data_IF_245625968667
#
_entry.id   IF_245625968667
#
_cell.length_a   1.000
_cell.length_b   1.000
_cell.length_c   1.000
_cell.angle_alpha   90.00
_cell.angle_beta   90.00
_cell.angle_gamma   90.00
#
_symmetry.space_group_name_H-M   'P 1'
#
loop_
_entity.id
_entity.type
_entity.pdbx_description
1 polymer ?
#
# COMPACT_ATOMS: atom_id res chain seq x y z
N UNK A 1 -32.52 10.65 31.39
CA UNK A 1 -33.08 10.13 29.73
C UNK A 1 -31.93 9.58 29.04
N UNK A 2 -31.84 8.11 28.62
CA UNK A 2 -30.75 7.38 28.03
C UNK A 2 -30.42 8.41 26.53
N UNK A 3 -29.11 8.16 26.38
CA UNK A 3 -29.00 8.52 24.83
C UNK A 3 -29.39 7.98 24.14
N UNK A 4 -29.97 8.51 23.22
CA UNK A 4 -31.27 7.81 21.99
C UNK A 4 -29.89 7.49 21.18
N UNK A 5 -29.51 5.91 21.11
CA UNK A 5 -28.75 5.35 20.02
C UNK A 5 -28.70 6.29 18.74
N UNK A 6 -27.67 6.62 18.35
CA UNK A 6 -28.09 7.31 16.51
C UNK A 6 -27.52 6.73 15.87
N UNK A 7 -29.04 5.85 15.40
CA UNK A 7 -29.18 5.24 14.10
C UNK A 7 -28.28 5.64 12.88
N UNK A 8 -27.31 4.87 12.27
CA UNK A 8 -26.59 5.51 10.85
C UNK A 8 -26.61 3.62 10.07
N UNK A 9 -27.04 4.27 8.77
CA UNK A 9 -26.53 3.55 7.76
C UNK A 9 -25.39 3.56 6.96
N UNK A 10 -25.17 2.29 6.38
CA UNK A 10 -23.69 2.00 5.24
C UNK A 10 -24.63 2.07 4.17
N UNK A 11 -24.48 2.58 3.14
CA UNK A 11 -24.90 1.99 1.22
C UNK A 11 -24.25 1.95 0.49
N UNK A 12 -23.84 1.33 -0.12
CA UNK A 12 -23.14 0.72 -1.45
C UNK A 12 -23.11 1.19 -2.80
N UNK A 13 -23.01 1.87 -3.39
CA UNK A 13 -22.68 2.25 -4.98
C UNK A 13 -21.55 1.40 -5.71
N UNK A 14 -22.26 1.37 -6.84
CA UNK A 14 -21.31 0.20 -7.65
C UNK A 14 -21.20 -1.04 -7.82
N UNK A 15 -22.01 -1.54 -7.36
CA UNK A 15 -22.45 -3.20 -7.13
C UNK A 15 -22.30 -4.25 -8.23
N UNK A 16 -21.98 -4.88 -8.50
CA UNK A 16 -22.55 -5.99 -9.89
C UNK A 16 -23.84 -6.19 -10.09
N UNK A 17 -24.26 -5.37 -10.86
CA UNK A 17 -25.86 -5.49 -11.84
C UNK A 17 -26.79 -4.17 -10.66
N UNK A 18 -26.03 -2.94 -10.02
CA UNK A 18 -26.65 -2.06 -9.31
C UNK A 18 -26.77 -1.39 -10.78
N UNK A 19 -28.34 -1.13 -10.92
CA UNK A 19 -29.27 0.12 -11.99
C UNK A 19 -28.98 1.41 -11.40
N UNK A 20 -29.31 2.49 -12.44
CA UNK A 20 -29.56 3.68 -11.85
C UNK A 20 -30.75 4.02 -10.64
N UNK A 21 -31.51 3.13 -11.19
CA UNK A 21 -33.08 3.00 -10.28
C UNK A 21 -33.04 2.31 -9.05
N UNK A 22 -32.25 1.14 -8.92
CA UNK A 22 -31.84 0.79 -7.59
C UNK A 22 -30.89 1.23 -6.98
N UNK A 23 -30.32 2.31 -7.45
CA UNK A 23 -29.79 3.57 -6.41
C UNK A 23 -30.66 3.90 -5.88
N UNK A 24 -30.82 4.86 -7.16
CA UNK A 24 -31.94 6.04 -6.81
C UNK A 24 -32.86 5.51 -5.69
N UNK A 25 -33.95 4.37 -5.93
CA UNK A 25 -34.71 3.83 -4.73
C UNK A 25 -34.12 3.53 -3.51
N UNK A 26 -32.39 2.94 -3.15
CA UNK A 26 -32.04 2.81 -2.09
C UNK A 26 -31.91 4.45 -1.34
N UNK A 27 -30.96 5.09 -2.29
CA UNK A 27 -31.24 6.55 -1.77
C UNK A 27 -32.40 7.32 -0.74
N UNK A 28 -33.64 7.46 -1.54
CA UNK A 28 -35.11 7.64 -1.16
C UNK A 28 -35.52 6.99 -0.08
N UNK A 29 -35.22 5.43 -0.20
CA UNK A 29 -35.52 4.52 0.63
C UNK A 29 -34.94 4.81 2.34
N UNK A 30 -33.23 4.73 2.31
CA UNK A 30 -32.58 5.28 3.60
C UNK A 30 -32.54 6.61 3.85
N UNK A 31 -33.29 7.62 3.06
CA UNK A 31 -33.22 9.02 3.42
C UNK A 31 -34.69 8.91 4.38
N UNK A 32 -35.64 8.34 4.10
CA UNK A 32 -37.27 8.33 4.12
C UNK A 32 -36.99 7.56 5.83
N UNK A 33 -35.90 6.70 6.21
CA UNK A 33 -35.90 6.66 7.25
C UNK A 33 -35.58 7.77 9.00
N UNK A 34 -36.09 7.14 9.62
CA UNK A 34 -35.71 8.00 10.96
C UNK A 34 -34.20 8.38 11.28
N UNK A 35 -32.99 7.61 10.40
CA UNK A 35 -31.30 7.90 10.77
C UNK A 35 -31.20 9.02 11.13
N UNK A 36 -29.72 9.33 11.82
CA UNK A 36 -29.04 10.40 11.81
C UNK A 36 -28.07 10.74 11.07
N UNK A 37 -27.61 9.48 10.78
CA UNK A 37 -26.04 9.58 9.51
C UNK A 37 -26.64 8.93 8.62
N UNK A 38 -26.14 8.50 7.54
CA UNK A 38 -25.49 7.70 6.30
C UNK A 38 -24.40 8.04 5.72
N UNK A 39 -23.66 6.90 5.44
CA UNK A 39 -22.91 6.73 4.60
C UNK A 39 -22.80 6.22 3.52
N UNK A 40 -22.28 6.39 1.98
CA UNK A 40 -22.34 6.25 0.44
C UNK A 40 -21.18 5.86 0.28
N UNK A 41 -20.53 4.26 0.08
CA UNK A 41 -19.48 4.21 0.21
C UNK A 41 -19.49 3.33 -1.88
N UNK A 42 -18.05 3.72 -2.40
CA UNK A 42 -17.74 2.85 -3.24
C UNK A 42 -17.86 1.31 -3.46
N UNK A 43 -18.24 1.07 -4.27
CA UNK A 43 -17.98 -0.72 -4.41
C UNK A 43 -16.48 -0.73 -4.59
N UNK A 44 -15.18 -1.62 -3.68
CA UNK A 44 -14.02 -1.81 -3.86
C UNK A 44 -14.05 -3.28 -4.41
N UNK A 45 -13.84 -3.90 -5.64
CA UNK A 45 -13.65 -5.01 -5.69
C UNK A 45 -12.04 -5.67 -5.72
N UNK A 46 -11.50 -6.00 -4.63
CA UNK A 46 -10.36 -6.31 -4.02
C UNK A 46 -9.98 -8.13 -5.05
N UNK A 47 -8.88 -8.44 -5.78
CA UNK A 47 -9.03 -9.31 -5.61
C UNK A 47 -9.01 -10.64 -4.99
N UNK A 48 -8.63 -10.36 -3.88
CA UNK A 48 -8.79 -11.66 -2.51
C UNK A 48 -10.28 -11.96 -2.48
N UNK A 49 -11.15 -11.13 -2.81
CA UNK A 49 -12.50 -10.93 -2.28
C UNK A 49 -13.36 -12.10 -3.04
N UNK A 50 -14.59 -13.21 -2.39
CA UNK A 50 -15.20 -13.88 -3.05
C UNK A 50 -16.01 -13.62 -4.34
N UNK A 51 -16.32 -12.39 -4.03
CA UNK A 51 -16.84 -12.41 -5.58
C UNK A 51 -16.21 -11.63 -6.71
N UNK A 52 -14.98 -11.71 -6.57
CA UNK A 52 -14.15 -11.74 -7.79
C UNK A 52 -14.48 -13.30 -8.41
N UNK A 53 -14.00 -14.36 -7.91
CA UNK A 53 -14.46 -15.86 -8.54
C UNK A 53 -15.88 -15.96 -8.84
N UNK A 54 -16.45 -15.49 -8.53
CA UNK A 54 -18.10 -15.36 -8.93
C UNK A 54 -18.07 -14.66 -9.98
N UNK A 55 -17.34 -13.67 -10.24
CA UNK A 55 -17.70 -12.72 -11.41
C UNK A 55 -16.77 -13.66 -12.35
N UNK A 56 -15.76 -14.10 -12.19
CA UNK A 56 -14.97 -15.00 -13.29
C UNK A 56 -15.62 -15.81 -13.67
N UNK A 57 -16.54 -16.51 -12.77
CA UNK A 57 -17.15 -17.71 -13.25
C UNK A 57 -18.34 -17.31 -14.01
N UNK A 58 -18.65 -16.02 -13.96
CA UNK A 58 -19.87 -15.61 -14.80
C UNK A 58 -21.22 -15.72 -14.16
N UNK A 59 -21.07 -15.50 -12.74
CA UNK A 59 -22.17 -16.05 -11.57
C UNK A 59 -22.89 -14.75 -11.30
N UNK A 60 -21.80 -13.49 -11.62
CA UNK A 60 -22.71 -11.65 -11.66
C UNK A 60 -21.70 -11.51 -11.79
N UNK A 61 -22.67 -10.23 -13.01
CA UNK A 61 -21.76 -9.38 -13.72
C UNK A 61 -20.71 -8.31 -13.33
N UNK A 62 -19.64 -7.80 -14.11
CA UNK A 62 -18.47 -7.14 -13.16
C UNK A 62 -18.90 -6.06 -12.80
N UNK A 63 -18.13 -5.32 -11.80
CA UNK A 63 -18.57 -4.44 -10.66
C UNK A 63 -18.39 -2.87 -11.68
N UNK A 64 -19.71 -1.73 -11.51
CA UNK A 64 -19.38 -0.70 -12.37
C UNK A 64 -18.48 -0.14 -12.70
N UNK A 65 -17.81 0.37 -13.74
CA UNK A 65 -17.42 1.53 -14.13
C UNK A 65 -16.84 2.68 -12.91
N UNK A 66 -15.60 3.08 -13.11
CA UNK A 66 -15.76 4.46 -12.01
C UNK A 66 -16.47 5.53 -12.48
N UNK A 67 -16.57 5.89 -14.06
CA UNK A 67 -17.29 6.55 -14.55
C UNK A 67 -18.79 6.55 -14.20
N UNK A 68 -19.70 5.17 -13.92
CA UNK A 68 -20.96 5.23 -13.67
C UNK A 68 -20.30 5.10 -12.19
N UNK A 69 -19.78 4.45 -11.02
CA UNK A 69 -19.77 4.92 -9.65
C UNK A 69 -19.89 6.48 -9.73
N UNK A 70 -18.92 7.57 -10.39
CA UNK A 70 -19.04 8.82 -9.81
C UNK A 70 -20.22 9.09 -10.41
N UNK A 71 -21.01 8.90 -11.28
CA UNK A 71 -22.40 9.70 -11.52
C UNK A 71 -23.34 9.06 -10.16
N UNK A 72 -22.92 7.58 -9.83
CA UNK A 72 -23.97 7.23 -8.49
C UNK A 72 -23.74 7.91 -7.52
N UNK A 73 -22.28 8.56 -6.99
CA UNK A 73 -22.06 9.26 -5.78
C UNK A 73 -22.84 10.37 -6.36
N UNK A 74 -22.52 11.04 -7.17
CA UNK A 74 -22.78 12.64 -7.44
C UNK A 74 -24.65 12.70 -7.09
N UNK A 75 -25.17 11.73 -7.84
CA UNK A 75 -26.47 11.27 -7.59
C UNK A 75 -27.00 11.68 -5.89
N UNK A 76 -26.14 10.40 -5.43
CA UNK A 76 -26.21 10.63 -3.41
C UNK A 76 -26.09 12.17 -3.15
N UNK A 77 -25.09 12.69 -3.19
CA UNK A 77 -24.86 13.65 -2.76
C UNK A 77 -26.00 14.93 -3.25
N UNK A 78 -26.21 14.99 -4.46
CA UNK A 78 -27.49 15.98 -4.86
C UNK A 78 -29.13 15.49 -4.37
N UNK A 79 -29.32 14.50 -4.05
CA UNK A 79 -30.45 13.84 -3.90
C UNK A 79 -30.34 14.24 -1.83
N UNK A 80 -29.54 13.48 -1.47
CA UNK A 80 -29.62 13.63 -0.31
C UNK A 80 -29.53 15.41 0.42
N UNK A 81 -28.35 15.88 -0.07
CA UNK A 81 -28.94 17.64 -0.14
C UNK A 81 -30.57 18.06 -0.46
N UNK A 82 -31.14 17.82 -1.27
CA UNK A 82 -32.31 18.50 -2.00
C UNK A 82 -33.35 17.65 -0.71
N UNK A 83 -32.81 16.55 0.12
CA UNK A 83 -33.76 16.10 0.78
C UNK A 83 -33.33 16.68 2.48
N UNK A 84 -32.62 17.25 2.52
CA UNK A 84 -31.90 18.36 3.67
C UNK A 84 -31.53 17.50 4.48
N UNK A 85 -30.41 16.49 4.12
CA UNK A 85 -29.51 15.75 4.73
C UNK A 85 -27.68 16.52 4.19
N UNK A 86 -26.78 17.22 5.34
CA UNK A 86 -25.80 17.70 5.20
C UNK A 86 -24.60 16.49 4.93
N UNK A 87 -23.91 16.91 4.06
CA UNK A 87 -23.14 16.01 3.73
C UNK A 87 -21.39 16.90 4.41
N UNK A 88 -21.50 15.91 5.69
CA UNK A 88 -20.14 16.39 6.76
C UNK A 88 -18.29 15.91 6.51
N UNK A 89 -18.94 14.77 5.46
CA UNK A 89 -17.42 14.49 5.31
C UNK A 89 -17.57 13.92 3.64
N UNK A 90 -16.57 13.24 3.25
CA UNK A 90 -16.64 12.86 1.79
C UNK A 90 -17.75 12.04 1.55
N UNK A 91 -18.16 11.27 2.49
CA UNK A 91 -18.88 9.80 2.31
C UNK A 91 -20.02 9.99 3.32
N UNK A 92 -20.08 10.59 4.51
CA UNK A 92 -21.10 10.58 5.01
C UNK A 92 -21.98 12.18 5.14
N UNK A 93 -22.87 11.33 5.38
CA UNK A 93 -24.04 13.03 5.48
C UNK A 93 -24.92 12.94 6.70
N UNK A 94 -25.32 13.91 7.63
CA UNK A 94 -25.79 13.96 8.71
C UNK A 94 -27.22 14.49 8.37
N UNK A 95 -28.41 14.18 9.19
CA UNK A 95 -29.84 14.61 8.96
C UNK A 95 -29.69 15.77 10.34
N UNK A 96 -30.03 17.42 9.75
CA UNK A 96 -30.00 18.49 11.08
C UNK A 96 -30.45 18.33 12.54
N UNK A 97 -30.46 18.12 13.38
CA UNK A 97 -30.98 17.82 14.50
C UNK A 97 -31.28 16.66 15.42
N UNK A 98 -30.57 15.83 14.38
CA UNK A 98 -30.42 14.58 14.76
C UNK A 98 -29.51 13.82 15.65
N UNK A 99 -28.32 14.90 15.54
CA UNK A 99 -27.25 14.73 16.88
C UNK A 99 -26.14 13.98 16.17
N UNK A 100 -26.01 13.50 14.81
CA UNK A 100 -24.34 13.02 14.40
C UNK A 100 -23.63 14.13 13.91
N UNK A 101 -22.36 13.83 13.89
CA UNK A 101 -21.45 14.62 14.08
C UNK A 101 -20.44 13.76 13.19
N UNK A 102 -20.04 12.54 12.99
CA UNK A 102 -19.03 11.72 12.07
C UNK A 102 -18.15 11.52 13.25
N UNK A 103 -18.17 12.13 14.37
CA UNK A 103 -16.77 12.43 15.61
C UNK A 103 -16.12 10.87 15.62
N UNK A 104 -16.35 9.80 15.59
CA UNK A 104 -15.00 8.62 15.45
C UNK A 104 -14.30 9.22 14.06
N UNK A 105 -14.69 9.14 12.81
CA UNK A 105 -14.17 9.05 11.92
C UNK A 105 -13.13 10.11 11.34
N UNK A 106 -13.76 11.42 12.05
CA UNK A 106 -12.98 12.82 12.01
C UNK A 106 -11.64 13.03 12.66
N UNK A 107 -11.84 12.24 13.97
CA UNK A 107 -10.97 12.24 15.20
C UNK A 107 -9.69 11.12 14.70
N UNK A 108 -10.54 10.06 14.10
CA UNK A 108 -9.35 8.68 13.59
C UNK A 108 -8.34 9.44 12.43
N UNK A 109 -9.15 10.07 11.85
CA UNK A 109 -8.38 10.41 10.60
C UNK A 109 -7.38 12.05 11.30
N UNK A 110 -7.83 12.75 11.92
CA UNK A 110 -7.22 13.71 12.40
C UNK A 110 -5.81 13.16 13.35
N UNK A 111 -5.44 11.81 13.13
CA UNK A 111 -4.58 11.42 14.05
C UNK A 111 -4.82 11.36 15.50
N UNK A 112 -6.09 11.04 15.93
CA UNK A 112 -6.10 11.80 17.23
C UNK A 112 -5.69 10.01 18.05
N UNK A 113 -5.64 9.97 19.09
CA UNK A 113 -5.03 8.60 19.99
C UNK A 113 -6.17 8.25 19.96
N UNK A 114 -6.47 6.48 19.66
CA UNK A 114 -7.30 5.44 19.35
C UNK A 114 -7.28 4.61 19.84
N UNK A 115 -7.47 3.78 21.10
CA UNK A 115 -7.21 2.29 21.58
C UNK A 115 -8.30 1.07 20.99
N UNK A 116 -7.65 -0.01 20.40
CA UNK A 116 -8.47 -0.52 19.89
C UNK A 116 -8.64 -1.65 20.95
N UNK A 117 -10.00 -2.11 20.43
CA UNK A 117 -10.84 -2.87 21.54
C UNK A 117 -11.50 -4.05 20.67
N UNK A 118 -10.72 -5.22 20.79
CA UNK A 118 -11.81 -6.15 19.91
C UNK A 118 -10.22 -6.91 18.67
N UNK A 119 -10.64 -8.08 18.31
CA UNK A 119 -9.84 -9.08 17.71
C UNK A 119 -9.98 -8.34 16.13
N UNK A 120 -8.67 -8.25 15.62
CA UNK A 120 -8.65 -7.95 14.29
C UNK A 120 -8.75 -5.65 14.54
N UNK A 121 -9.05 -5.10 15.91
CA UNK A 121 -8.86 -4.09 16.02
C UNK A 121 -7.60 -3.60 15.74
N UNK A 122 -8.10 -2.18 14.85
CA UNK A 122 -6.55 -1.08 15.07
C UNK A 122 -6.56 -0.28 16.04
N UNK A 123 -5.77 0.61 16.55
CA UNK A 123 -5.61 1.59 16.99
C UNK A 123 -4.44 2.67 16.84
N UNK A 124 -3.97 3.24 17.79
CA UNK A 124 -3.40 4.69 17.66
C UNK A 124 -3.05 5.14 18.83
N UNK A 125 -1.93 4.81 19.79
CA UNK A 125 -1.68 5.49 20.84
C UNK A 125 -0.11 5.70 21.06
N UNK A 126 0.33 6.66 22.17
CA UNK A 126 1.66 6.32 22.49
C UNK A 126 2.64 6.35 21.30
N UNK A 127 2.54 7.35 19.98
CA UNK A 127 3.29 7.26 19.50
C UNK A 127 3.67 6.37 17.90
N UNK A 128 2.75 5.07 18.23
CA UNK A 128 2.20 4.03 17.37
C UNK A 128 1.46 3.89 17.13
N UNK A 129 0.85 3.16 15.85
CA UNK A 129 0.05 2.29 14.92
C UNK A 129 -0.13 1.09 15.12
N UNK A 130 -1.17 0.34 16.12
CA UNK A 130 -1.20 -1.33 15.86
C UNK A 130 -1.86 -1.82 15.59
N UNK A 131 -2.62 -3.33 15.12
CA UNK A 131 -3.56 -4.07 15.33
C UNK A 131 -3.41 -5.05 15.99
N UNK A 132 -4.67 -5.31 16.72
CA UNK A 132 -4.63 -6.72 17.61
C UNK A 132 -4.92 -7.71 17.10
N UNK A 133 -4.08 -8.75 17.31
CA UNK A 133 -4.79 -9.98 16.30
C UNK A 133 -5.74 -10.16 16.04
N UNK A 134 -6.43 -10.79 14.75
CA UNK A 134 -7.56 -11.15 14.05
C UNK A 134 -8.07 -12.21 14.31
N UNK A 135 -7.14 -13.52 14.71
CA UNK A 135 -7.89 -14.77 15.29
C UNK A 135 -8.60 -14.33 16.33
N UNK A 136 -9.53 -14.40 16.35
CA UNK A 136 -11.15 -14.79 17.27
C UNK A 136 -10.83 -15.84 18.45
N UNK A 137 -10.31 -17.12 17.87
CA UNK A 137 -10.14 -18.07 18.69
C UNK A 137 -8.74 -17.37 19.82
N UNK A 138 -7.90 -17.24 19.29
CA UNK A 138 -6.73 -16.50 20.05
C UNK A 138 -6.91 -15.49 21.01
N UNK A 139 -7.43 -14.72 20.01
CA UNK A 139 -8.40 -13.45 21.22
C UNK A 139 -8.77 -13.16 22.47
N UNK A 140 -9.64 -14.67 22.08
CA UNK A 140 -10.78 -15.02 23.42
C UNK A 140 -9.72 -16.04 24.37
N UNK A 141 -8.85 -16.57 23.91
CA UNK A 141 -7.91 -17.35 25.07
C UNK A 141 -7.06 -16.80 25.60
N UNK A 142 -6.55 -15.50 25.22
CA UNK A 142 -5.38 -14.72 25.62
C UNK A 142 -5.86 -13.99 26.73
N UNK A 143 -5.11 -13.85 27.83
CA UNK A 143 -5.55 -12.99 29.26
C UNK A 143 -6.17 -12.24 29.05
N UNK A 144 -6.78 -11.03 29.55
CA UNK A 144 -6.83 -9.15 29.86
C UNK A 144 -5.26 -8.98 30.06
N UNK A 145 -4.97 -7.86 28.69
CA UNK A 145 -3.59 -6.89 29.05
C UNK A 145 -2.76 -8.02 28.44
N UNK A 146 -2.92 -9.29 27.63
CA UNK A 146 -1.46 -10.11 27.12
C UNK A 146 -2.15 -10.24 25.55
N UNK A 147 -3.14 -9.60 24.93
CA UNK A 147 -3.89 -10.01 23.63
C UNK A 147 -2.60 -9.29 22.96
N UNK A 148 -2.40 -10.09 21.89
CA UNK A 148 -1.42 -10.21 20.90
C UNK A 148 -1.63 -9.32 19.60
N UNK A 149 -0.60 -8.73 19.38
CA UNK A 149 -0.65 -7.69 18.50
C UNK A 149 0.09 -8.31 16.98
N UNK A 150 -1.30 -8.69 15.75
CA UNK A 150 -0.48 -8.42 14.87
C UNK A 150 0.44 -7.65 13.51
N UNK A 151 0.33 -6.79 14.25
CA UNK A 151 0.68 -5.36 13.64
C UNK A 151 1.32 -4.28 14.56
N UNK A 152 2.56 -3.65 14.67
CA UNK A 152 2.83 -2.65 14.96
C UNK A 152 4.40 -1.40 14.45
N UNK A 153 3.49 -0.21 14.22
CA UNK A 153 4.66 0.83 13.27
C UNK A 153 4.42 1.95 14.75
N UNK A 154 5.87 2.18 14.77
CA UNK A 154 6.04 3.67 15.14
C UNK A 154 5.58 4.59 14.62
N UNK A 155 5.21 5.94 14.53
CA UNK A 155 4.91 6.85 13.96
C UNK A 155 6.08 7.74 13.21
N UNK A 156 6.32 8.03 12.04
CA UNK A 156 7.32 8.59 11.35
C UNK A 156 7.18 10.25 12.16
N UNK A 157 7.86 10.85 11.30
CA UNK A 157 8.49 12.45 11.57
C UNK A 157 6.92 12.96 10.90
N UNK A 158 6.70 13.01 9.34
CA UNK A 158 5.70 13.37 8.98
C UNK A 158 4.12 13.01 9.41
N UNK A 159 4.13 12.07 10.48
CA UNK A 159 2.54 11.37 10.66
C UNK A 159 1.72 12.57 11.00
N UNK A 160 2.26 13.84 11.41
CA UNK A 160 1.35 14.70 11.98
C UNK A 160 0.37 15.57 10.63
N UNK A 161 1.35 15.96 9.88
CA UNK A 161 1.20 16.55 8.68
C UNK A 161 0.40 15.04 7.62
N UNK A 162 0.65 14.39 7.75
CA UNK A 162 -0.51 12.79 7.10
C UNK A 162 -1.99 13.02 7.76
N UNK A 163 -1.73 12.93 8.58
CA UNK A 163 -2.89 13.26 9.22
C UNK A 163 -3.88 13.94 9.42
N UNK A 164 -2.99 15.35 9.13
CA UNK A 164 -3.69 16.98 8.68
C UNK A 164 -4.38 16.66 7.21
N UNK A 165 -3.31 16.29 6.18
CA UNK A 165 -3.69 16.19 4.77
C UNK A 165 -5.08 15.11 4.76
N UNK A 166 -4.94 14.20 5.20
CA UNK A 166 -6.27 13.12 5.43
C UNK A 166 -7.27 13.64 6.03
N UNK A 167 -7.23 14.51 7.14
CA UNK A 167 -8.54 15.16 7.98
C UNK A 167 -9.09 16.02 7.08
N UNK A 168 -8.19 16.70 6.12
CA UNK A 168 -9.00 18.02 5.51
C UNK A 168 -9.66 17.01 4.30
N UNK A 169 -8.79 16.30 3.61
CA UNK A 169 -9.36 16.00 2.17
C UNK A 169 -10.86 15.19 2.63
N UNK A 170 -10.64 14.45 3.68
CA UNK A 170 -11.83 14.33 3.79
C UNK A 170 -13.05 14.78 4.50
N UNK A 171 -13.07 16.03 4.90
CA UNK A 171 -13.80 17.61 4.84
C UNK A 171 -13.89 17.78 3.42
N UNK A 172 -13.14 17.40 2.32
CA UNK A 172 -13.66 18.17 1.23
C UNK A 172 -12.54 19.32 0.74
N UNK A 173 -11.61 19.88 2.09
CA UNK A 173 -10.67 20.91 1.58
C UNK A 173 -9.60 20.30 1.50
N UNK A 174 -8.33 21.67 1.74
CA UNK A 174 -6.68 21.35 1.76
C UNK A 174 -6.24 22.74 1.98
N UNK A 175 -5.47 22.42 2.92
CA UNK A 175 -4.40 23.77 2.80
C UNK A 175 -3.16 23.17 2.16
N UNK A 176 -3.52 24.57 0.94
CA UNK A 176 -2.15 24.32 0.15
C UNK A 176 -0.69 24.79 0.58
N UNK A 177 -1.15 25.65 1.42
CA UNK A 177 0.50 26.37 2.40
C UNK A 177 1.07 25.32 2.69
N UNK A 178 0.55 23.93 3.23
CA UNK A 178 1.19 22.82 4.02
C UNK A 178 2.10 22.00 2.65
N UNK A 179 1.73 22.31 1.78
CA UNK A 179 2.58 21.78 0.55
C UNK A 179 3.63 23.42 -0.14
N UNK A 180 3.79 23.77 0.41
CA UNK A 180 4.67 25.45 -0.20
C UNK A 180 5.98 24.95 -0.60
N UNK A 181 6.74 24.29 -0.08
CA UNK A 181 7.77 24.20 -0.38
C UNK A 181 7.72 22.49 -1.36
N UNK A 182 6.87 22.17 -1.86
CA UNK A 182 6.88 20.34 -2.25
C UNK A 182 6.47 20.55 -3.68
N UNK A 183 7.65 20.91 -4.39
CA UNK A 183 6.83 20.93 -6.22
C UNK A 183 6.16 20.04 -6.73
N UNK A 184 6.31 18.70 -6.24
CA UNK A 184 5.61 17.74 -6.40
C UNK A 184 4.08 17.74 -6.33
N UNK A 185 3.94 18.08 -5.09
CA UNK A 185 2.45 18.81 -4.24
C UNK A 185 1.97 19.71 -5.20
N UNK A 186 2.28 20.71 -5.06
CA UNK A 186 2.21 21.83 -6.36
C UNK A 186 1.58 21.56 -7.41
N UNK A 187 2.38 20.74 -8.01
CA UNK A 187 2.10 20.02 -9.31
C UNK A 187 0.77 19.43 -9.43
N UNK A 188 0.77 18.88 -8.33
CA UNK A 188 -0.66 17.79 -8.65
C UNK A 188 -1.85 19.00 -8.18
N UNK A 189 -1.65 19.56 -6.98
CA UNK A 189 -2.90 20.26 -6.54
C UNK A 189 -3.30 21.47 -8.05
N UNK A 190 -2.12 21.84 -8.69
CA UNK A 190 -2.47 22.41 -10.38
C UNK A 190 -3.06 21.63 -11.28
N UNK A 191 -2.69 20.50 -11.35
CA UNK A 191 -2.94 19.45 -12.65
C UNK A 191 -5.01 19.18 -11.86
N UNK A 192 -5.00 19.40 -10.91
CA UNK A 192 -6.63 19.26 -10.19
C UNK A 192 -7.43 19.87 -10.28
N UNK A 193 -6.76 21.48 -10.34
CA UNK A 193 -7.58 22.55 -10.13
C UNK A 193 -7.94 22.60 -12.09
N UNK A 194 -6.87 22.00 -12.73
CA UNK A 194 -7.18 22.08 -14.17
C UNK A 194 -8.33 20.77 -14.93
N UNK A 195 -8.44 19.97 -13.91
CA UNK A 195 -9.09 18.95 -14.23
C UNK A 195 -10.75 19.13 -13.45
N UNK A 196 -10.67 20.45 -12.99
CA UNK A 196 -12.16 20.75 -12.53
C UNK A 196 -12.39 19.83 -11.47
N UNK A 197 -11.20 19.60 -10.59
CA UNK A 197 -11.62 18.70 -8.95
C UNK A 197 -11.77 19.43 -8.22
N UNK A 198 -10.96 21.10 -7.85
CA UNK A 198 -11.19 21.64 -7.29
C UNK A 198 -11.15 23.26 -6.89
N UNK A 199 -11.64 23.67 -6.05
CA UNK A 199 -11.19 25.33 -6.27
C UNK A 199 -9.76 25.80 -5.49
N UNK A 200 -9.07 26.50 -5.97
CA UNK A 200 -8.05 27.34 -4.96
C UNK A 200 -8.69 28.63 -4.57
N UNK A 201 -8.57 29.18 -3.66
CA UNK A 201 -8.98 30.46 -2.72
C UNK A 201 -7.72 31.05 -2.90
N UNK A 202 -7.77 32.76 -3.10
CA UNK A 202 -6.51 33.27 -2.32
C UNK A 202 -6.23 33.10 -1.10
N UNK A 203 -6.86 32.49 -0.24
CA UNK A 203 -6.25 32.28 1.53
C UNK A 203 -5.47 30.85 1.30
N UNK A 204 -4.92 30.23 0.04
CA UNK A 204 -4.61 29.25 0.16
C UNK A 204 -5.50 27.90 0.21
N UNK A 205 -6.73 28.30 0.42
CA UNK A 205 -7.70 26.87 0.79
C UNK A 205 -8.06 26.22 -0.58
N UNK A 206 -8.02 25.26 -0.95
CA UNK A 206 -8.72 24.24 -1.77
C UNK A 206 -9.23 23.52 -1.52
N UNK A 207 -10.87 23.69 -2.41
CA UNK A 207 -12.44 23.15 -1.92
C UNK A 207 -12.85 22.27 -2.95
N UNK A 208 -12.18 20.83 -2.62
CA UNK A 208 -13.30 19.75 -3.41
C UNK A 208 -14.32 19.81 -3.91
N UNK A 209 -14.83 19.79 -5.10
CA UNK A 209 -16.08 19.77 -5.89
C UNK A 209 -16.62 18.55 -5.40
N UNK A 210 -18.23 18.13 -6.16
CA UNK A 210 -18.21 16.11 -5.74
C UNK A 210 -17.35 15.91 -6.32
N UNK A 211 -16.72 15.42 -7.85
CA UNK A 211 -15.80 14.35 -8.45
C UNK A 211 -14.77 15.12 -7.67
N UNK A 212 -13.83 16.21 -7.05
CA UNK A 212 -12.74 16.13 -6.25
C UNK A 212 -13.35 14.91 -5.04
N UNK A 213 -14.16 15.10 -4.23
CA UNK A 213 -14.92 14.14 -3.16
C UNK A 213 -14.76 12.88 -3.01
N UNK A 214 -15.14 12.02 -4.51
CA UNK A 214 -15.14 10.92 -4.64
C UNK A 214 -13.70 10.90 -5.48
N UNK A 215 -13.17 11.50 -5.88
CA UNK A 215 -11.81 10.71 -5.96
C UNK A 215 -10.87 11.06 -5.24
N UNK A 216 -11.30 11.70 -3.47
CA UNK A 216 -10.24 12.41 -2.66
C UNK A 216 -9.72 11.12 -2.20
N UNK A 217 -9.91 9.50 -2.11
CA UNK A 217 -9.20 8.76 -1.97
C UNK A 217 -7.17 8.41 -2.42
N UNK A 218 -7.99 9.20 -3.93
CA UNK A 218 -6.73 8.92 -5.00
C UNK A 218 -6.38 10.15 -4.61
N UNK A 219 -6.55 11.28 -4.33
CA UNK A 219 -6.15 12.55 -4.21
C UNK A 219 -5.34 12.49 -2.79
N UNK A 220 -5.52 12.46 -1.49
CA UNK A 220 -5.21 11.87 -0.36
C UNK A 220 -4.03 11.07 -0.58
N UNK A 221 -3.99 9.91 -1.34
CA UNK A 221 -2.79 8.90 -1.72
C UNK A 221 -1.47 9.77 -2.82
N UNK A 222 -2.09 10.54 -3.43
CA UNK A 222 -0.88 11.18 -4.22
C UNK A 222 -0.45 11.92 -3.57
N UNK A 223 -1.32 13.20 -2.63
CA UNK A 223 -0.69 14.21 -2.23
C UNK A 223 0.71 13.21 -1.00
N UNK A 224 -0.15 12.54 -0.33
CA UNK A 224 0.91 11.70 1.14
C UNK A 224 2.22 10.85 0.27
N UNK A 225 1.90 10.33 -0.89
CA UNK A 225 3.03 9.88 -2.15
C UNK A 225 4.30 11.29 -2.37
N UNK A 226 3.80 12.51 -2.17
CA UNK A 226 4.19 13.52 -2.82
C UNK A 226 5.86 14.60 -1.72
N UNK A 227 5.07 13.79 -0.32
CA UNK A 227 5.88 14.11 0.47
C UNK A 227 7.06 13.55 0.52
N UNK A 228 8.10 13.76 1.18
CA UNK A 228 9.59 12.71 1.04
C UNK A 228 8.98 11.73 1.98
N UNK A 229 9.62 10.78 2.23
CA UNK A 229 9.44 9.53 2.74
C UNK A 229 9.90 9.87 3.97
N UNK A 230 9.29 9.78 5.31
CA UNK A 230 9.53 9.94 6.44
C UNK A 230 11.45 9.21 6.40
N UNK A 231 12.33 10.29 6.24
CA UNK A 231 12.95 9.74 6.76
C UNK A 231 13.28 8.72 7.94
N UNK A 232 12.71 7.40 7.71
CA UNK A 232 12.83 6.44 9.26
C UNK A 232 13.79 7.30 9.47
N UNK A 233 14.08 7.32 11.19
CA UNK A 233 15.33 7.09 11.93
C UNK A 233 15.80 6.05 11.62
N UNK A 234 16.16 5.35 10.14
CA UNK A 234 17.26 5.26 9.82
C UNK A 234 18.42 5.64 10.80
N UNK A 235 18.91 4.83 12.01
CA UNK A 235 19.79 4.75 12.78
C UNK A 235 20.80 4.11 11.58
N UNK A 236 20.36 3.83 10.56
CA UNK A 236 21.14 3.44 9.18
C UNK A 236 21.92 4.35 8.74
N UNK A 237 23.23 4.59 9.96
CA UNK A 237 24.36 5.85 9.38
C UNK A 237 24.86 5.15 7.96
N UNK A 238 25.21 6.41 7.30
CA UNK A 238 26.12 6.35 5.94
C UNK A 238 27.14 5.73 6.64
N UNK A 239 27.71 4.47 6.24
CA UNK A 239 28.83 4.15 6.66
C UNK A 239 29.94 4.95 6.38
N UNK A 240 30.67 4.71 7.68
CA UNK A 240 32.06 5.66 7.49
C UNK A 240 33.02 5.29 6.38
N UNK A 241 33.63 5.81 5.91
CA UNK A 241 35.08 5.30 5.00
C UNK A 241 35.32 4.13 5.77
N UNK A 242 35.57 4.36 7.17
CA UNK A 242 36.65 3.39 8.22
C UNK A 242 35.74 2.01 7.90
N UNK A 243 34.46 2.05 8.47
CA UNK A 243 33.25 0.98 8.18
C UNK A 243 33.50 0.52 6.45
N UNK A 244 33.35 1.42 5.80
CA UNK A 244 33.19 0.80 4.49
C UNK A 244 34.15 -0.11 4.45
N UNK A 245 35.88 0.15 4.50
CA UNK A 245 36.86 -0.46 4.70
C UNK A 245 37.02 -2.04 5.13
N UNK A 246 36.54 -2.05 6.37
CA UNK A 246 36.32 -2.98 6.98
C UNK A 246 35.37 -3.83 6.56
N UNK A 247 34.48 -3.70 6.26
CA UNK A 247 33.24 -4.28 5.39
C UNK A 247 33.23 -4.93 4.24
N UNK A 248 34.24 -4.17 3.34
CA UNK A 248 34.83 -4.42 1.90
C UNK A 248 35.75 -5.71 2.56
N UNK A 249 36.60 -5.30 3.14
CA UNK A 249 37.65 -6.48 3.46
C UNK A 249 37.11 -7.60 4.22
N UNK A 250 36.36 -7.77 5.03
CA UNK A 250 35.28 -9.05 5.35
C UNK A 250 34.69 -9.86 3.86
N UNK A 251 34.10 -9.00 3.46
CA UNK A 251 33.30 -9.39 2.17
C UNK A 251 34.49 -10.08 1.20
N UNK A 252 35.27 -9.79 0.97
CA UNK A 252 36.43 -9.61 -0.04
C UNK A 252 36.98 -11.13 0.46
N UNK A 253 37.35 -11.09 1.70
CA UNK A 253 37.67 -12.97 2.54
C UNK A 253 36.72 -13.40 2.42
N UNK A 254 35.74 -13.32 2.69
CA UNK A 254 34.07 -14.24 2.56
C UNK A 254 32.94 -13.53 2.14
N UNK A 255 32.46 -13.60 0.76
CA UNK A 255 31.65 -13.14 0.18
C UNK A 255 30.13 -13.81 0.24
N UNK A 256 30.08 -14.83 1.56
CA UNK A 256 28.86 -16.02 1.13
C UNK A 256 28.51 -15.58 2.59
N UNK A 257 28.42 -14.38 3.27
CA UNK A 257 28.20 -14.10 4.61
C UNK A 257 26.63 -13.51 4.05
N UNK A 258 25.95 -13.39 5.32
CA UNK A 258 23.96 -12.96 5.29
C UNK A 258 24.21 -11.44 4.70
N UNK A 259 24.25 -10.91 4.36
CA UNK A 259 23.84 -9.10 3.59
C UNK A 259 23.08 -8.87 4.86
N UNK A 260 21.88 -9.02 4.52
CA UNK A 260 20.86 -8.38 5.84
C UNK A 260 21.09 -8.49 7.09
N UNK A 261 22.38 -9.54 7.93
CA UNK A 261 22.70 -9.28 8.97
C UNK A 261 23.78 -9.04 9.11
N UNK A 262 24.58 -8.33 7.60
CA UNK A 262 25.49 -7.78 7.75
C UNK A 262 24.64 -5.66 7.84
N UNK A 263 23.97 -6.09 7.50
CA UNK A 263 22.98 -4.67 6.96
C UNK A 263 22.99 -4.07 8.66
N UNK A 264 22.16 -4.86 9.20
CA UNK A 264 22.05 -5.11 10.68
C UNK A 264 22.56 -4.73 11.61
N UNK A 265 23.82 -5.25 11.74
CA UNK A 265 25.44 -5.54 12.62
C UNK A 265 25.92 -4.35 12.16
N UNK A 266 26.12 -3.68 10.90
CA UNK A 266 26.84 -2.65 10.99
C UNK A 266 25.61 -1.42 11.12
N UNK A 267 24.50 -1.46 11.31
CA UNK A 267 23.70 -0.04 11.29
C UNK A 267 23.05 0.52 9.68
N UNK A 268 23.10 -0.59 8.60
CA UNK A 268 23.64 0.72 7.83
C UNK A 268 22.40 -0.11 6.32
N UNK A 269 22.41 0.39 5.35
CA UNK A 269 21.45 -0.35 4.32
C UNK A 269 21.78 -1.57 3.50
N UNK A 270 20.65 -2.31 3.36
CA UNK A 270 21.27 -3.76 2.62
C UNK A 270 22.19 -3.21 1.05
N UNK A 271 21.75 -2.10 0.93
CA UNK A 271 22.43 -1.65 -0.61
C UNK A 271 23.83 -1.20 -0.43
N UNK A 272 24.13 -0.60 1.11
CA UNK A 272 25.43 -0.40 1.26
C UNK A 272 26.06 -1.21 1.53
N UNK A 273 25.59 -2.53 2.13
CA UNK A 273 26.42 -3.92 2.01
C UNK A 273 26.44 -4.73 0.66
N UNK A 274 25.58 -4.48 -0.39
CA UNK A 274 25.81 -5.16 -1.39
C UNK A 274 27.22 -4.07 -2.29
N UNK A 275 27.22 -2.93 -1.80
CA UNK A 275 28.22 -1.99 -2.67
C UNK A 275 29.46 -2.17 -2.10
N UNK A 276 29.45 -3.02 -0.95
CA UNK A 276 30.81 -3.12 0.07
C UNK A 276 31.23 -4.84 -0.73
N UNK A 277 30.59 -5.44 -1.48
CA UNK A 277 30.80 -6.52 -2.10
C UNK A 277 31.87 -6.32 -3.48
N UNK A 278 32.89 -7.47 -3.76
CA UNK A 278 33.55 -7.12 -4.84
C UNK A 278 32.86 -7.07 -6.22
N UNK A 279 33.81 -6.07 -7.02
CA UNK A 279 33.07 -5.27 -7.97
C UNK A 279 32.55 -6.29 -9.22
N UNK A 280 33.50 -7.67 -9.38
CA UNK A 280 33.19 -8.62 -10.26
C UNK A 280 31.83 -9.60 -9.68
N UNK A 281 31.73 -9.74 -8.47
CA UNK A 281 30.30 -10.15 -8.22
C UNK A 281 29.60 -9.62 -8.39
N UNK A 282 29.00 -8.14 -8.75
CA UNK A 282 28.00 -7.26 -8.83
C UNK A 282 27.65 -6.54 -9.96
N UNK A 283 26.51 -6.58 -10.71
CA UNK A 283 26.28 -5.62 -11.50
C UNK A 283 24.77 -4.99 -11.17
N UNK A 284 24.88 -4.06 -11.47
CA UNK A 284 23.67 -2.87 -11.31
C UNK A 284 22.79 -2.18 -12.70
N UNK A 285 20.88 -2.37 -12.18
CA UNK A 285 20.45 -1.21 -13.04
C UNK A 285 19.20 -0.65 -12.49
N UNK A 286 18.81 0.08 -13.05
CA UNK A 286 17.52 1.18 -12.49
C UNK A 286 16.77 0.53 -12.24
N UNK A 287 16.11 0.86 -11.15
CA UNK A 287 14.69 0.19 -10.35
C UNK A 287 13.53 0.21 -11.60
N UNK A 288 13.48 1.46 -12.17
CA UNK A 288 12.43 1.63 -13.69
C UNK A 288 12.64 0.45 -14.40
N UNK A 289 13.58 -0.47 -14.71
CA UNK A 289 13.57 -1.61 -15.51
C UNK A 289 12.48 -2.82 -14.55
N UNK A 290 12.28 -2.50 -13.44
CA UNK A 290 11.55 -3.71 -12.72
C UNK A 290 10.58 -4.63 -13.58
N UNK A 291 9.63 -4.21 -14.37
CA UNK A 291 8.26 -4.25 -15.00
C UNK A 291 8.81 -5.41 -16.66
N UNK A 292 9.86 -4.25 -16.72
CA UNK A 292 10.66 -5.31 -17.94
C UNK A 292 11.38 -6.70 -17.88
N UNK A 293 11.94 -6.46 -16.72
CA UNK A 293 12.65 -7.74 -16.09
C UNK A 293 11.52 -8.87 -14.98
N UNK A 294 10.43 -8.06 -14.90
CA UNK A 294 9.77 -9.03 -14.24
C UNK A 294 8.88 -9.84 -15.33
N UNK A 295 8.62 -9.14 -16.27
CA UNK A 295 8.11 -9.95 -17.47
C UNK A 295 9.23 -10.84 -18.07
N UNK A 296 10.26 -10.60 -18.38
CA UNK A 296 11.65 -11.39 -18.72
C UNK A 296 11.72 -12.92 -18.35
N UNK A 297 11.44 -12.46 -17.10
CA UNK A 297 11.11 -13.62 -15.89
C UNK A 297 10.32 -14.91 -15.64
N UNK A 298 8.85 -14.02 -16.02
CA UNK A 298 7.73 -14.79 -16.07
C UNK A 298 8.26 -15.75 -17.71
N UNK A 299 8.73 -15.16 -18.62
CA UNK A 299 8.82 -15.86 -19.89
C UNK A 299 9.58 -17.16 -20.09
N UNK A 300 10.45 -17.24 -18.85
CA UNK A 300 11.60 -18.24 -18.89
C UNK A 300 10.64 -19.86 -18.22
N UNK A 301 9.52 -19.84 -17.92
CA UNK A 301 8.65 -20.39 -17.71
C UNK A 301 9.45 -22.13 -16.93
N UNK A 302 10.38 -21.27 -16.29
CA UNK A 302 11.03 -22.49 -15.20
C UNK A 302 11.07 -22.19 -13.88
N UNK A 303 11.10 -22.63 -12.69
CA UNK A 303 11.00 -22.97 -11.48
C UNK A 303 12.56 -21.95 -11.15
N UNK A 304 12.31 -20.79 -10.16
CA UNK A 304 13.55 -19.92 -9.86
C UNK A 304 12.67 -20.28 -8.31
N UNK A 305 13.62 -19.71 -7.33
CA UNK A 305 13.54 -19.79 -5.88
C UNK A 305 13.21 -18.15 -5.49
N UNK A 306 12.11 -17.74 -4.71
CA UNK A 306 11.77 -16.32 -4.65
C UNK A 306 12.10 -16.20 -3.02
N UNK A 307 12.49 -15.23 -2.75
CA UNK A 307 12.88 -14.97 -0.99
C UNK A 307 12.33 -13.37 -1.06
N UNK A 308 11.27 -13.32 -0.24
CA UNK A 308 10.83 -12.18 0.90
C UNK A 308 11.60 -12.47 2.02
N UNK A 309 12.66 -11.61 1.96
CA UNK A 309 13.13 -11.51 3.82
C UNK A 309 13.01 -10.00 4.46
N UNK A 310 12.70 -10.56 5.18
CA UNK A 310 12.27 -9.27 6.72
C UNK A 310 12.96 -9.54 8.08
N UNK A 311 13.01 -8.60 8.81
CA UNK A 311 13.99 -8.87 10.02
C UNK A 311 13.12 -9.94 10.81
N UNK A 312 11.77 -10.65 10.48
CA UNK A 312 10.96 -11.23 11.52
C UNK A 312 10.51 -12.70 10.51
N UNK A 313 10.46 -12.55 9.02
CA UNK A 313 10.59 -13.93 8.13
C UNK A 313 11.37 -13.63 6.85
N UNK A 314 11.72 -15.30 6.54
CA UNK A 314 12.62 -15.26 5.54
C UNK A 314 11.21 -16.73 4.87
N UNK A 315 10.40 -15.92 3.74
CA UNK A 315 9.65 -16.83 3.29
C UNK A 315 10.55 -17.25 1.86
N UNK A 316 10.67 -18.34 1.41
CA UNK A 316 11.31 -18.78 0.03
C UNK A 316 9.86 -19.75 -0.38
N UNK A 317 9.39 -19.36 -1.52
CA UNK A 317 9.03 -20.06 -2.79
C UNK A 317 9.64 -20.56 -3.92
N UNK A 318 9.94 -21.85 -4.23
CA UNK A 318 10.28 -22.35 -5.46
C UNK A 318 9.07 -22.53 -6.90
N UNK A 319 9.07 -22.32 -7.64
CA UNK A 319 8.03 -22.02 -8.77
C UNK A 319 8.22 -20.95 -9.89
N UNK A 320 7.70 -21.14 -10.96
CA UNK A 320 7.56 -20.16 -11.81
C UNK A 320 7.31 -19.12 -11.45
N UNK A 321 7.88 -17.91 -11.88
CA UNK A 321 7.33 -16.30 -11.85
C UNK A 321 6.29 -16.02 -12.70
N UNK A 322 4.72 -16.07 -12.28
CA UNK A 322 3.87 -15.54 -13.15
C UNK A 322 3.99 -14.56 -13.94
N UNK A 323 3.14 -14.45 -15.10
CA UNK A 323 2.55 -13.20 -15.74
C UNK A 323 2.41 -11.92 -14.53
N UNK A 324 2.40 -10.91 -14.89
CA UNK A 324 1.81 -9.59 -14.00
C UNK A 324 1.62 -8.30 -14.85
N UNK A 325 0.64 -7.65 -14.15
CA UNK A 325 0.09 -6.67 -15.18
C UNK A 325 0.41 -5.14 -13.85
N UNK A 326 0.64 -4.27 -14.22
CA UNK A 326 0.50 -2.54 -13.53
C UNK A 326 -0.78 -2.67 -13.53
N UNK A 327 -1.01 -2.62 -12.36
CA UNK A 327 -2.41 -1.90 -12.13
C UNK A 327 -2.86 -0.98 -10.43
N UNK A 328 -3.32 -0.22 -10.61
CA UNK A 328 -3.04 0.30 -9.47
C UNK A 328 -2.23 0.88 -8.56
N UNK A 329 -1.27 0.95 -8.82
CA UNK A 329 0.38 1.43 -8.14
C UNK A 329 0.95 -0.04 -7.54
N UNK A 330 0.70 -1.26 -7.96
CA UNK A 330 1.14 -2.42 -7.83
C UNK A 330 1.75 -3.19 -9.39
N UNK A 331 2.63 -3.89 -8.78
CA UNK A 331 2.72 -5.04 -10.30
C UNK A 331 1.77 -6.08 -9.52
N UNK A 332 1.12 -6.80 -10.33
CA UNK A 332 -0.03 -7.59 -9.89
C UNK A 332 0.37 -8.96 -10.74
N UNK A 333 0.69 -9.96 -10.04
CA UNK A 333 0.76 -11.12 -10.38
C UNK A 333 -0.30 -11.96 -10.96
N UNK A 334 -0.16 -12.35 -11.82
CA UNK A 334 -1.73 -13.26 -12.79
C UNK A 334 -1.66 -14.52 -11.59
N UNK A 335 -3.08 -14.69 -11.47
CA UNK A 335 -3.45 -15.92 -11.07
C UNK A 335 -2.06 -17.34 -11.36
N UNK A 336 -1.57 -17.92 -10.66
CA UNK A 336 -1.02 -19.13 -10.78
C UNK A 336 -1.48 -20.57 -10.45
N UNK A 337 -1.49 -21.51 -10.89
CA UNK A 337 -2.08 -22.63 -10.57
C UNK A 337 -1.69 -23.39 -8.97
N UNK A 338 -2.83 -23.85 -8.57
CA UNK A 338 -2.55 -24.33 -7.16
C UNK A 338 -1.41 -24.29 -7.00
N UNK A 339 -0.77 -23.16 -5.47
CA UNK A 339 0.59 -23.59 -4.97
C UNK A 339 1.75 -22.55 -5.73
N UNK A 340 1.16 -21.35 -6.51
CA UNK A 340 2.64 -20.85 -7.50
C UNK A 340 2.89 -19.57 -6.38
N UNK A 341 3.33 -18.71 -6.65
CA UNK A 341 4.14 -16.93 -6.96
C UNK A 341 2.93 -16.31 -6.93
N UNK A 342 2.08 -16.02 -5.89
CA UNK A 342 1.48 -15.21 -6.33
C UNK A 342 1.04 -13.66 -5.27
N UNK A 343 0.48 -12.41 -5.71
CA UNK A 343 0.12 -11.36 -4.58
C UNK A 343 0.77 -10.03 -5.83
N UNK A 344 1.27 -8.97 -5.22
CA UNK A 344 1.34 -7.28 -5.30
C UNK A 344 2.77 -6.67 -4.91
N UNK A 345 3.07 -6.27 -6.09
CA UNK A 345 4.78 -5.95 -5.34
C UNK A 345 4.62 -4.27 -5.76
N UNK A 346 4.50 -3.23 -4.78
CA UNK A 346 4.79 -2.10 -5.26
C UNK A 346 6.27 -1.54 -5.50
N UNK A 347 5.97 -1.82 -7.16
CA UNK A 347 6.79 -2.03 -7.78
C UNK A 347 7.76 -0.71 -7.96
N UNK A 348 6.88 0.56 -7.82
CA UNK A 348 7.61 1.99 -7.94
C UNK A 348 8.69 2.48 -7.01
N UNK A 349 8.36 1.75 -6.19
CA UNK A 349 9.18 1.72 -4.47
C UNK A 349 10.93 1.26 -5.17
N UNK A 350 10.75 0.58 -6.40
CA UNK A 350 12.16 -0.22 -6.58
C UNK A 350 13.28 0.93 -7.05
N UNK A 351 14.63 0.86 -6.58
CA UNK A 351 15.32 1.92 -6.55
C UNK A 351 16.44 1.50 -7.49
N UNK A 352 17.08 0.45 -7.34
CA UNK A 352 17.82 -0.58 -8.07
C UNK A 352 17.41 -2.12 -8.02
N UNK A 353 18.41 -2.58 -9.07
CA UNK A 353 18.11 -3.96 -8.90
C UNK A 353 19.39 -4.61 -9.03
N UNK A 354 19.85 -5.51 -7.99
CA UNK A 354 21.39 -6.19 -8.21
C UNK A 354 21.83 -7.53 -9.24
N UNK A 355 22.12 -8.00 -10.15
CA UNK A 355 22.82 -8.84 -10.28
C UNK A 355 23.76 -9.46 -9.34
N UNK A 356 23.89 -10.86 -8.23
CA UNK A 356 24.63 -11.22 -7.75
C UNK A 356 25.21 -12.37 -7.82
N UNK A 357 26.44 -12.89 -8.32
CA UNK A 357 26.95 -13.99 -8.58
C UNK A 357 28.28 -14.07 -7.42
N UNK A 358 27.90 -15.10 -6.28
CA UNK A 358 28.99 -15.49 -5.06
C UNK A 358 28.32 -16.69 -4.30
N UNK A 359 29.18 -17.28 -3.89
CA UNK A 359 28.96 -18.34 -2.90
C UNK A 359 28.17 -17.84 -1.65
N UNK A 360 27.30 -19.04 -1.60
CA UNK A 360 26.16 -18.53 0.02
C UNK A 360 26.00 -19.96 0.44
N UNK A 361 26.27 -20.17 1.72
CA UNK A 361 26.32 -21.30 2.34
C UNK A 361 26.93 -22.52 1.62
N UNK A 362 28.27 -22.68 1.05
CA UNK A 362 29.11 -23.69 0.63
C UNK A 362 28.45 -23.74 -0.40
N UNK A 363 27.54 -23.33 -1.64
CA UNK A 363 27.39 -23.11 -3.28
C UNK A 363 27.29 -22.09 -3.96
N UNK A 364 27.78 -22.07 -4.72
CA UNK A 364 27.29 -20.72 -5.59
C UNK A 364 26.02 -20.53 -6.12
N UNK A 365 25.53 -19.64 -5.78
CA UNK A 365 24.68 -18.52 -6.42
C UNK A 365 24.73 -17.76 -7.19
N UNK A 366 23.44 -17.38 -8.15
CA UNK A 366 22.97 -15.95 -9.05
C UNK A 366 21.97 -15.72 -8.28
N UNK A 367 21.46 -14.25 -7.93
CA UNK A 367 20.22 -13.73 -8.13
C UNK A 367 20.20 -12.31 -8.13
N UNK A 368 18.58 -12.06 -8.47
CA UNK A 368 18.77 -10.69 -8.49
C UNK A 368 17.87 -10.23 -7.40
N UNK A 369 18.32 -9.09 -6.98
CA UNK A 369 18.32 -8.51 -5.85
C UNK A 369 17.74 -7.33 -5.62
N UNK A 370 16.11 -7.34 -5.16
CA UNK A 370 15.64 -6.00 -5.47
C UNK A 370 15.41 -4.67 -4.94
N UNK A 371 16.36 -3.85 -4.73
CA UNK A 371 15.85 -2.60 -3.73
C UNK A 371 15.67 -1.75 -3.55
N UNK A 372 14.97 -1.07 -2.52
CA UNK A 372 13.89 -0.18 -2.46
C UNK A 372 14.82 1.38 -2.74
N UNK A 373 13.71 2.09 -2.49
CA UNK A 373 14.41 3.37 -2.32
C UNK A 373 14.90 3.99 -1.28
N UNK A 374 14.45 3.00 0.13
CA UNK A 374 15.32 3.10 1.54
C UNK A 374 16.82 2.84 1.32
N UNK A 375 17.43 1.71 0.30
CA UNK A 375 18.13 0.74 0.51
C UNK A 375 18.61 -0.84 0.96
N UNK A 376 16.88 -1.05 1.18
CA UNK A 376 16.27 -2.00 1.80
C UNK A 376 15.86 -3.03 0.80
N UNK A 377 16.42 -4.47 1.01
CA UNK A 377 15.33 -5.16 -0.23
C UNK A 377 14.15 -5.17 0.43
N UNK A 378 13.80 -5.56 -1.12
CA UNK A 378 12.59 -5.80 -1.40
C UNK A 378 11.81 -7.47 -1.55
N UNK A 379 12.69 -7.90 -2.24
CA UNK A 379 12.33 -9.26 -2.47
C UNK A 379 13.91 -9.81 -3.32
N UNK A 380 14.13 -11.28 -3.41
CA UNK A 380 15.57 -11.94 -4.21
C UNK A 380 14.40 -12.68 -4.86
N UNK A 381 15.43 -13.19 -6.33
CA UNK A 381 15.25 -14.28 -7.29
C UNK A 381 16.48 -15.16 -7.63
N UNK A 382 16.86 -16.00 -7.11
CA UNK A 382 17.54 -17.06 -7.25
C UNK A 382 17.39 -17.98 -8.45
N UNK A 383 18.39 -18.46 -8.90
CA UNK A 383 18.99 -19.13 -10.28
C UNK A 383 18.36 -20.74 -9.65
N UNK A 384 17.63 -21.20 -10.48
CA UNK A 384 16.89 -22.21 -9.37
C UNK A 384 18.12 -23.77 -10.15
N UNK A 385 17.87 -24.86 -9.80
CA UNK A 385 18.74 -25.94 -9.62
C UNK A 385 18.50 -27.06 -10.70
N UNK A 386 18.97 -27.64 -11.02
CA UNK A 386 18.60 -29.27 -12.19
C UNK A 386 18.80 -30.50 -10.71
N UNK A 387 18.61 -31.17 -11.13
CA UNK A 387 18.59 -32.67 -10.49
C UNK A 387 19.53 -33.11 -9.68
N UNK A 388 20.67 -32.67 -10.34
CA UNK A 388 21.98 -32.77 -9.91
C UNK A 388 22.28 -31.96 -8.56
N UNK A 389 21.69 -30.84 -8.61
CA UNK A 389 21.85 -29.82 -7.99
C UNK A 389 22.57 -28.70 -8.46
N UNK A 390 22.82 -28.89 -9.67
CA UNK A 390 23.74 -27.86 -10.30
C UNK A 390 22.46 -26.45 -10.66
N UNK A 391 23.62 -25.22 -10.91
CA UNK A 391 22.54 -24.43 -11.55
C UNK A 391 22.33 -23.81 -12.92
N UNK A 392 21.03 -23.98 -13.08
CA UNK A 392 20.70 -23.93 -14.45
C UNK A 392 21.33 -22.75 -14.88
N UNK A 393 22.35 -22.80 -16.43
CA UNK A 393 23.10 -22.63 -17.15
C UNK A 393 21.95 -21.69 -17.92
N UNK A 394 21.29 -21.79 -18.35
CA UNK A 394 20.13 -21.22 -19.23
C UNK A 394 19.61 -20.12 -18.67
N UNK A 395 19.63 -20.48 -17.48
CA UNK A 395 18.59 -19.26 -16.45
C UNK A 395 19.84 -18.01 -16.16
N UNK A 396 21.39 -18.47 -15.43
CA UNK A 396 22.24 -17.82 -15.55
C UNK A 396 22.78 -16.98 -16.40
N UNK A 397 22.81 -17.22 -17.72
CA UNK A 397 23.12 -16.41 -19.15
C UNK A 397 22.05 -15.50 -19.33
N UNK A 398 20.76 -15.99 -18.82
CA UNK A 398 18.97 -14.88 -19.24
C UNK A 398 19.24 -13.79 -18.21
N UNK A 399 19.95 -14.00 -16.86
CA UNK A 399 20.04 -13.25 -15.75
C UNK A 399 20.77 -12.53 -16.45
N UNK A 400 22.42 -12.92 -16.99
CA UNK A 400 23.09 -11.73 -17.34
C UNK A 400 22.73 -10.94 -18.40
N UNK A 401 22.14 -11.44 -19.06
CA UNK A 401 21.78 -10.96 -20.73
C UNK A 401 20.49 -9.82 -20.06
N UNK A 402 20.71 -9.59 -18.95
CA UNK A 402 19.42 -8.10 -18.67
C UNK A 402 19.93 -7.62 -17.96
N UNK A 403 21.30 -7.52 -17.79
CA UNK A 403 22.40 -6.43 -16.99
C UNK A 403 23.57 -6.28 -18.63
N UNK A 404 23.33 -6.56 -19.85
CA UNK A 404 24.17 -6.20 -20.83
C UNK A 404 23.96 -4.88 -21.29
#
# INVERSE_FOLDING_TARGET
MRPRCRDCADLIFGLPGQTDDIWAHDIERAASLPLSGLDTYAFNCYPFLPINRMIEKGAFPPPLGFDVQSQHYAYAVRELSRLGWRQVSNNHFAYPGRGERNRYNTLVKSNMPCLAFGSGAGGNFGGFSYQVQSDLKGYLKAPPGQKALSFMSRHGKHKTLLGQVQHDIELGRSDTTLFAGNAEAQTLLRQWRQADLLTIHEDGQAILNTSGRYWSPTLTRKLMMSLPPDEKENTMQKLSSEQQTVLRNSLAENPGQILEMLAGQHQCSFEDVINCLPAQLIKKTEGSRFVEIMQALAGWNEAVTFIAHTPDVIAEVTGKIPNGKVGRGFYNFEHAEEGGIHGHIYYENCAAIYLIERPFMGKDTVSLNFVNRNGGAMFKIFVGRDEAGELKQNQIQAMRALFA
#
